data_IF_657629728907
#
_entry.id   IF_657629728907
#
_cell.length_a   1.000
_cell.length_b   1.000
_cell.length_c   1.000
_cell.angle_alpha   90.00
_cell.angle_beta   90.00
_cell.angle_gamma   90.00
#
_symmetry.space_group_name_H-M   'P 1'
#
loop_
_entity.id
_entity.type
_entity.pdbx_description
1 polymer ?
#
# COMPACT_ATOMS: atom_id res chain seq x y z
N UNK A 1 -0.60 8.80 -12.88
CA UNK A 1 -0.98 7.61 -13.38
C UNK A 1 -1.90 7.05 -12.01
N UNK A 2 -2.70 5.68 -12.39
CA UNK A 2 -3.31 5.20 -11.38
C UNK A 2 -2.36 3.78 -10.73
N UNK A 3 -2.11 3.70 -9.85
CA UNK A 3 -1.58 2.40 -9.67
C UNK A 3 -2.63 0.94 -9.00
N UNK A 4 -2.86 0.03 -9.15
CA UNK A 4 -3.60 -0.81 -8.33
C UNK A 4 -2.91 -1.58 -7.84
N UNK A 5 -3.08 -1.93 -6.16
CA UNK A 5 -2.40 -3.09 -5.84
C UNK A 5 -3.49 -3.80 -4.32
N UNK A 6 -4.03 -5.15 -5.00
CA UNK A 6 -4.35 -5.48 -4.23
C UNK A 6 -3.35 -6.49 -3.02
N UNK A 7 -3.91 -6.23 -1.64
CA UNK A 7 -2.62 -7.00 -0.62
C UNK A 7 -3.47 -7.81 0.26
N UNK A 8 -4.80 -8.26 -0.43
CA UNK A 8 -5.73 -8.76 0.50
C UNK A 8 -5.01 -10.26 0.85
N UNK A 9 -5.39 -10.86 2.16
CA UNK A 9 -4.51 -12.09 2.28
C UNK A 9 -3.35 -12.31 2.87
N UNK A 10 -2.50 -10.84 2.65
CA UNK A 10 -1.32 -10.24 3.48
C UNK A 10 -1.81 -9.89 4.86
N UNK A 11 -0.86 -10.61 5.82
CA UNK A 11 -0.60 -9.75 6.79
C UNK A 11 0.54 -8.95 7.13
N UNK A 12 0.08 -8.09 8.21
CA UNK A 12 1.16 -7.23 8.65
C UNK A 12 2.68 -8.03 9.34
N UNK A 13 3.50 -7.61 8.28
CA UNK A 13 4.03 -6.25 7.81
C UNK A 13 3.73 -5.82 6.19
N UNK A 14 3.20 -7.05 5.75
CA UNK A 14 3.60 -7.14 4.69
C UNK A 14 2.59 -6.41 3.59
N UNK A 15 1.33 -5.72 3.64
CA UNK A 15 0.41 -4.39 2.88
C UNK A 15 1.55 -3.45 2.98
N UNK A 16 2.12 -3.04 3.81
CA UNK A 16 2.61 -1.52 4.11
C UNK A 16 4.32 -2.08 3.62
N UNK A 17 4.72 -2.74 3.56
CA UNK A 17 6.17 -2.99 2.83
C UNK A 17 5.99 -2.92 1.28
N UNK A 18 4.66 -3.60 0.76
CA UNK A 18 4.09 -3.47 -0.46
C UNK A 18 4.24 -2.35 -1.04
N UNK A 19 3.20 -1.86 -0.35
CA UNK A 19 2.78 -0.48 -0.62
C UNK A 19 3.89 0.64 -0.74
N UNK A 20 4.98 0.44 0.11
CA UNK A 20 6.51 1.48 0.14
C UNK A 20 7.13 1.43 -1.22
N UNK A 21 7.51 -0.53 -1.41
CA UNK A 21 8.11 -0.66 -2.69
C UNK A 21 7.80 -0.44 -4.22
N UNK A 22 6.24 0.02 -4.21
CA UNK A 22 5.45 0.73 -5.17
C UNK A 22 5.36 2.54 -5.23
N UNK A 23 5.73 2.97 -4.02
CA UNK A 23 6.06 4.19 -3.68
C UNK A 23 6.80 4.61 -3.80
N UNK A 24 7.91 3.47 -4.21
CA UNK A 24 9.31 4.23 -4.72
C UNK A 24 9.87 3.87 -6.27
N UNK A 25 8.62 3.16 -6.86
CA UNK A 25 8.61 3.17 -8.24
C UNK A 25 7.47 4.16 -8.88
N UNK A 26 6.77 4.74 -8.00
CA UNK A 26 6.05 5.69 -8.41
C UNK A 26 6.55 7.02 -8.88
N UNK A 27 5.91 7.65 -9.92
CA UNK A 27 6.19 9.16 -10.40
C UNK A 27 5.21 9.98 -9.63
N UNK A 28 5.86 11.38 -9.06
CA UNK A 28 5.36 12.43 -8.83
C UNK A 28 3.73 12.89 -9.46
N UNK A 29 2.99 12.72 -9.35
CA UNK A 29 1.70 12.78 -10.02
C UNK A 29 0.74 11.54 -9.97
N UNK A 30 1.49 10.29 -9.56
CA UNK A 30 0.81 8.92 -9.43
C UNK A 30 -0.11 8.73 -8.30
N UNK A 31 -1.03 8.50 -8.26
CA UNK A 31 -2.06 7.86 -7.51
C UNK A 31 -2.11 6.28 -7.43
N UNK A 32 -1.72 5.42 -6.25
CA UNK A 32 -1.74 4.52 -5.53
C UNK A 32 -2.85 3.74 -4.94
N UNK A 33 -3.44 2.81 -5.25
CA UNK A 33 -4.75 2.58 -4.47
C UNK A 33 -4.66 1.44 -4.32
N UNK A 34 -4.32 1.31 -2.45
CA UNK A 34 -3.85 -0.14 -2.24
C UNK A 34 -5.71 -1.10 -1.40
N UNK A 35 -5.69 -1.91 -1.89
CA UNK A 35 -6.62 -2.73 -1.09
C UNK A 35 -6.33 -3.52 0.07
N UNK A 36 -6.50 -3.93 1.02
CA UNK A 36 -5.89 -4.48 1.81
C UNK A 36 -7.38 -5.18 3.04
N UNK A 37 -7.27 -6.08 3.31
CA UNK A 37 -8.14 -6.84 4.73
C UNK A 37 -7.45 -6.77 5.91
N UNK A 38 -6.43 -6.81 6.09
CA UNK A 38 -5.74 -6.18 7.22
C UNK A 38 -5.98 -5.32 8.24
N UNK A 39 -6.65 -5.29 9.23
CA UNK A 39 -7.04 -3.79 9.99
C UNK A 39 -6.15 -3.26 10.57
N UNK A 40 -4.67 -3.43 10.65
CA UNK A 40 -3.80 -2.72 10.87
C UNK A 40 -3.17 -1.77 9.72
N UNK A 41 -3.34 -2.41 8.64
CA UNK A 41 -3.27 -1.49 7.60
C UNK A 41 -3.18 -0.38 6.72
N UNK A 42 -4.10 0.34 7.22
CA UNK A 42 -4.91 1.44 7.33
C UNK A 42 -4.53 3.02 7.97
N UNK A 43 -4.13 1.91 9.41
CA UNK A 43 -3.60 2.74 10.31
C UNK A 43 -1.55 2.88 10.08
N UNK A 44 -1.48 1.97 9.78
CA UNK A 44 0.11 1.73 9.80
C UNK A 44 0.58 2.51 8.55
N UNK A 45 -0.17 2.76 7.36
CA UNK A 45 0.03 3.63 6.53
C UNK A 45 -0.07 5.14 6.63
N UNK A 46 -1.09 5.53 7.40
CA UNK A 46 -1.27 6.68 8.04
C UNK A 46 -0.47 7.53 9.12
N UNK A 47 0.24 6.24 9.43
CA UNK A 47 1.52 6.75 10.54
C UNK A 47 2.72 6.86 9.89
N UNK A 48 3.19 6.52 8.86
CA UNK A 48 4.23 6.22 7.76
C UNK A 48 4.12 7.31 6.98
#
# INVERSE_FOLDING_TARGET
MRIELDLRGLYCPMPVLRTREEMEKASVGDVIVVTADDPAAEEDLKRW
#
